data_IF_973997568628
#
_entry.id   IF_973997568628
#
_cell.length_a   1.000
_cell.length_b   1.000
_cell.length_c   1.000
_cell.angle_alpha   90.00
_cell.angle_beta   90.00
_cell.angle_gamma   90.00
#
_symmetry.space_group_name_H-M   'P 1'
#
loop_
_entity.id
_entity.type
_entity.pdbx_description
1 polymer ?
#
# COMPACT_ATOMS: atom_id res chain seq x y z
N UNK A 1 -2.95 12.21 -4.26
CA UNK A 1 -2.34 11.39 -3.62
C UNK A 1 -2.69 10.19 -3.19
N UNK A 2 -2.15 8.60 -3.35
CA UNK A 2 -2.69 7.82 -3.74
C UNK A 2 -3.88 7.61 -3.50
N UNK A 3 -4.24 6.77 -4.96
CA UNK A 3 -5.97 6.92 -5.32
C UNK A 3 -6.30 7.69 -6.21
N UNK A 4 -5.67 8.72 -7.20
CA UNK A 4 -5.79 9.54 -8.42
C UNK A 4 -7.00 10.52 -8.07
N UNK A 5 -6.87 11.13 -6.99
CA UNK A 5 -7.42 12.47 -6.74
C UNK A 5 -6.75 13.20 -6.07
N UNK A 6 -6.40 15.21 -6.34
CA UNK A 6 -6.38 16.55 -5.46
C UNK A 6 -5.02 16.90 -6.07
N UNK A 7 -4.85 18.06 -6.18
CA UNK A 7 -3.68 19.14 -6.32
C UNK A 7 -3.32 19.14 -5.41
N UNK A 8 -1.56 19.36 -5.30
CA UNK A 8 -0.85 19.39 -4.60
C UNK A 8 -0.18 21.34 -4.62
N UNK A 9 -0.45 21.87 -3.34
CA UNK A 9 0.31 22.95 -3.35
C UNK A 9 1.27 23.44 -2.31
N UNK A 10 1.95 23.62 -2.93
CA UNK A 10 3.51 23.76 -1.81
C UNK A 10 3.88 25.11 -2.07
N UNK A 11 4.55 25.72 -0.89
CA UNK A 11 5.79 26.62 -0.58
C UNK A 11 6.82 26.58 -1.35
N UNK A 12 7.52 27.39 -2.10
CA UNK A 12 8.98 26.26 -2.78
C UNK A 12 9.82 27.07 -1.86
N UNK A 13 9.46 28.01 -1.29
CA UNK A 13 11.09 28.69 -0.46
C UNK A 13 10.51 27.56 1.29
N UNK A 14 9.27 28.09 1.84
CA UNK A 14 9.35 27.35 2.79
C UNK A 14 9.31 26.01 3.21
N UNK A 15 8.72 25.45 1.90
CA UNK A 15 8.55 23.96 2.35
C UNK A 15 9.12 23.26 1.57
N UNK A 16 10.28 23.67 0.46
CA UNK A 16 11.59 22.95 0.04
C UNK A 16 12.55 23.83 0.52
N UNK A 17 12.98 24.64 -0.10
CA UNK A 17 14.30 25.27 -0.18
C UNK A 17 14.98 25.07 1.47
N UNK A 18 14.36 25.87 2.13
CA UNK A 18 14.97 26.29 3.28
C UNK A 18 14.73 24.63 3.97
N UNK A 19 13.73 23.72 3.71
CA UNK A 19 14.29 22.55 4.86
C UNK A 19 14.56 21.87 3.76
N UNK A 20 15.38 21.60 2.42
CA UNK A 20 15.86 21.09 1.84
C UNK A 20 15.43 19.65 1.21
N UNK A 21 13.68 19.73 0.91
CA UNK A 21 13.34 18.58 1.36
C UNK A 21 13.20 18.24 -0.28
N UNK A 22 12.88 16.46 -0.96
CA UNK A 22 13.06 16.24 -2.03
C UNK A 22 11.25 15.46 -2.34
N UNK A 23 11.13 15.46 -3.40
CA UNK A 23 9.63 14.99 -3.63
C UNK A 23 9.64 14.08 -4.72
N UNK A 24 9.50 12.84 -4.68
CA UNK A 24 9.77 11.67 -5.30
C UNK A 24 8.54 10.83 -5.72
N UNK A 25 7.58 10.62 -6.53
CA UNK A 25 6.58 10.00 -7.07
C UNK A 25 6.74 8.99 -7.31
N UNK A 26 6.03 7.73 -7.04
CA UNK A 26 6.08 6.06 -6.97
C UNK A 26 4.84 5.70 -7.29
N UNK A 27 4.89 4.75 -8.47
CA UNK A 27 3.71 4.53 -9.22
C UNK A 27 3.78 2.71 -9.23
N UNK A 28 2.96 2.07 -8.39
CA UNK A 28 3.22 0.52 -8.28
C UNK A 28 4.95 -0.03 -8.08
N UNK A 29 5.30 -1.02 -7.36
CA UNK A 29 6.94 -1.91 -7.37
C UNK A 29 6.66 -2.30 -8.72
N UNK A 30 7.94 -2.39 -9.22
CA UNK A 30 8.68 -3.29 -10.19
C UNK A 30 8.70 -4.44 -9.98
N UNK A 31 8.19 -5.97 -10.63
CA UNK A 31 8.47 -7.10 -10.24
C UNK A 31 10.13 -7.58 -9.83
N UNK A 32 10.64 -7.00 -10.66
CA UNK A 32 12.26 -7.23 -9.75
C UNK A 32 12.14 -6.70 -8.23
N UNK A 33 12.05 -5.20 -8.00
CA UNK A 33 12.01 -4.94 -6.19
C UNK A 33 10.81 -6.09 -5.87
N UNK A 34 9.87 -6.26 -5.68
CA UNK A 34 8.78 -7.32 -5.36
C UNK A 34 9.50 -8.46 -5.00
N UNK A 35 10.04 -8.85 -5.90
CA UNK A 35 10.96 -10.52 -5.65
C UNK A 35 12.09 -10.07 -4.78
N UNK A 36 12.37 -8.92 -4.36
CA UNK A 36 13.35 -9.11 -3.19
C UNK A 36 12.58 -8.71 -1.57
N UNK A 37 11.33 -8.47 -1.78
CA UNK A 37 10.69 -8.56 -0.89
C UNK A 37 10.62 -10.03 -0.12
N UNK A 38 10.14 -10.45 -0.71
CA UNK A 38 10.24 -12.24 0.03
C UNK A 38 11.66 -12.48 0.81
N UNK A 39 13.21 -12.63 0.33
CA UNK A 39 14.41 -12.89 0.95
C UNK A 39 14.15 -11.78 2.27
N UNK A 40 14.08 -10.48 2.02
CA UNK A 40 14.14 -9.52 3.03
C UNK A 40 12.99 -9.77 4.24
N UNK A 41 11.95 -10.36 3.91
CA UNK A 41 10.95 -10.62 5.00
C UNK A 41 11.12 -11.81 5.85
N UNK A 42 11.72 -13.10 5.24
CA UNK A 42 12.73 -13.90 5.66
C UNK A 42 13.52 -13.40 7.08
N UNK A 43 14.82 -12.59 6.34
CA UNK A 43 15.74 -12.65 6.89
C UNK A 43 15.80 -11.62 8.52
N UNK A 44 14.47 -10.53 8.22
CA UNK A 44 14.50 -9.93 8.83
C UNK A 44 13.22 -9.96 9.97
N UNK A 45 12.53 -11.54 9.66
CA UNK A 45 11.37 -12.18 10.17
C UNK A 45 10.20 -10.97 10.28
N UNK A 46 9.81 -10.15 9.06
CA UNK A 46 8.68 -9.70 8.93
C UNK A 46 7.45 -10.57 8.97
N UNK A 47 6.46 -10.36 10.02
CA UNK A 47 5.18 -11.10 9.84
C UNK A 47 4.38 -10.29 8.35
N UNK A 48 4.51 -10.94 7.51
CA UNK A 48 4.04 -10.90 6.23
C UNK A 48 2.54 -10.99 6.52
N UNK A 49 1.72 -12.01 7.35
CA UNK A 49 0.85 -12.68 7.29
C UNK A 49 -0.10 -11.11 8.16
N UNK A 50 0.57 -10.39 9.04
CA UNK A 50 -0.32 -9.18 9.82
C UNK A 50 -1.08 -8.19 8.75
N UNK A 51 -0.48 -8.51 7.34
CA UNK A 51 -0.91 -7.27 6.77
C UNK A 51 -2.68 -7.29 6.46
N UNK A 52 -2.73 -8.52 6.46
CA UNK A 52 -3.87 -9.00 5.93
C UNK A 52 -5.30 -9.51 7.41
N UNK A 53 -6.16 -8.18 7.11
CA UNK A 53 -7.16 -8.41 8.25
C UNK A 53 -8.28 -8.87 8.32
N UNK A 54 -8.42 -9.58 6.82
CA UNK A 54 -9.92 -10.37 6.19
C UNK A 54 -9.22 -11.44 5.31
N UNK A 55 -9.82 -12.96 5.80
CA UNK A 55 -9.74 -13.70 5.13
C UNK A 55 -10.96 -14.39 4.35
N UNK A 56 -11.07 -14.14 2.82
CA UNK A 56 -12.25 -14.66 2.35
C UNK A 56 -12.10 -16.29 1.78
N UNK A 57 -13.33 -16.98 1.47
CA UNK A 57 -13.31 -18.24 0.17
C UNK A 57 -13.92 -17.57 -0.84
N UNK A 58 -13.32 -18.06 -1.89
CA UNK A 58 -13.54 -17.97 -3.32
C UNK A 58 -15.37 -17.52 -3.51
N UNK A 59 -16.28 -18.29 -2.57
CA UNK A 59 -17.23 -18.09 -2.81
C UNK A 59 -18.42 -17.08 -2.21
N UNK A 60 -17.65 -16.13 -1.43
CA UNK A 60 -17.90 -14.82 -0.34
C UNK A 60 -17.25 -13.97 -1.34
N UNK A 61 -16.80 -14.02 -2.34
CA UNK A 61 -15.94 -12.80 -3.02
C UNK A 61 -17.38 -11.51 -3.83
N UNK A 62 -18.51 -11.63 -4.00
CA UNK A 62 -19.32 -10.65 -3.65
C UNK A 62 -19.22 -9.60 -2.25
N UNK A 63 -19.13 -10.34 -1.49
CA UNK A 63 -19.04 -9.42 0.38
C UNK A 63 -17.59 -9.00 0.27
N UNK A 64 -16.66 -10.07 0.33
CA UNK A 64 -14.89 -9.21 -0.02
C UNK A 64 -14.97 -8.08 -0.41
N UNK A 65 -15.94 -7.78 -1.69
CA UNK A 65 -15.56 -6.46 -2.77
C UNK A 65 -16.51 -5.19 -1.99
N UNK A 66 -17.55 -5.69 -1.03
CA UNK A 66 -18.33 -4.82 -0.83
C UNK A 66 -17.41 -4.40 0.86
N UNK A 67 -17.24 -4.63 1.40
CA UNK A 67 -16.43 -4.48 2.52
C UNK A 67 -15.43 -3.35 2.63
N UNK A 68 -14.06 -3.58 1.47
CA UNK A 68 -13.21 -2.57 1.63
C UNK A 68 -13.70 -1.07 1.13
N UNK A 69 -15.23 -1.09 0.57
CA UNK A 69 -15.54 0.18 -0.01
C UNK A 69 -16.25 1.23 1.30
N UNK A 70 -16.07 0.54 2.23
CA UNK A 70 -15.98 1.63 3.58
C UNK A 70 -15.06 1.84 4.43
N UNK A 71 -13.77 1.90 3.17
CA UNK A 71 -12.48 2.16 4.36
C UNK A 71 -12.41 1.49 5.06
N UNK A 72 -12.87 0.89 6.01
CA UNK A 72 -13.03 0.30 7.78
C UNK A 72 -12.19 -0.83 7.78
N UNK A 73 -11.60 -1.43 6.54
CA UNK A 73 -11.04 -3.11 6.56
C UNK A 73 -9.67 -2.89 6.08
N UNK A 74 -8.34 -3.72 6.65
CA UNK A 74 -7.03 -3.49 5.81
C UNK A 74 -6.85 -4.19 4.64
N UNK A 75 -6.02 -5.10 4.49
CA UNK A 75 -5.60 -6.03 3.14
C UNK A 75 -6.42 -6.70 3.38
N UNK A 76 -7.66 -7.36 2.34
CA UNK A 76 -8.38 -8.85 2.27
C UNK A 76 -7.32 -9.65 1.55
N UNK A 77 -7.49 -11.14 1.73
CA UNK A 77 -6.74 -12.33 0.82
C UNK A 77 -7.90 -13.20 0.92
N UNK A 78 -8.31 -14.37 -0.65
CA UNK A 78 -8.78 -15.24 -0.55
C UNK A 78 -7.92 -16.42 -0.36
N UNK A 79 -8.18 -17.26 0.18
CA UNK A 79 -8.04 -18.53 0.89
C UNK A 79 -8.23 -19.50 -0.40
N UNK A 80 -7.49 -20.55 -0.29
CA UNK A 80 -8.58 -21.81 -1.14
C UNK A 80 -8.22 -23.66 -0.44
#
# INVERSE_FOLDING_TARGET
MVGEGGELRLDVSADMLRKQVTVMGSWTFFTIIQAECAPFMVDRKVDGDAVFSDRWLFEDAVEAYRRPDMQTTGKGVFVF
#
